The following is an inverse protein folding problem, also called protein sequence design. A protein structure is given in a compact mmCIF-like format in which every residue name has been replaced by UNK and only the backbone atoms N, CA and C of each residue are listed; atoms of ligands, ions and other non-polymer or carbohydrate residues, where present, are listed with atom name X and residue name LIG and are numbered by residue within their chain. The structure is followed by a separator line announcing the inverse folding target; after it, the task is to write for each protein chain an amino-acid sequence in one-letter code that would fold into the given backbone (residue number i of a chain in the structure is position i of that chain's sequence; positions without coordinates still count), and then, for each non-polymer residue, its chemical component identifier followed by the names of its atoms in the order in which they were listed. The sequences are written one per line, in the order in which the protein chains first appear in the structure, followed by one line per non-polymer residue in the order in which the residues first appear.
data_IF_527012568365
#
_entry.id   IF_527012568365
#
_cell.length_a   1.000
_cell.length_b   1.000
_cell.length_c   1.000
_cell.angle_alpha   90.00
_cell.angle_beta   90.00
_cell.angle_gamma   90.00
#
_symmetry.space_group_name_H-M   'P 1'
#
loop_
_entity.id
_entity.type
_entity.pdbx_description
1 polymer ?
#
# COMPACT_ATOMS: atom_id res chain seq x y z
N UNK A 1 -29.04 -56.74 -19.49
CA UNK A 1 -29.03 -55.15 -18.93
C UNK A 1 -27.40 -54.93 -19.15
N UNK A 2 -27.34 -53.64 -20.02
CA UNK A 2 -26.39 -53.15 -20.47
C UNK A 2 -25.58 -51.74 -19.39
N UNK A 3 -24.65 -51.70 -18.83
CA UNK A 3 -24.19 -50.66 -18.03
C UNK A 3 -23.53 -49.64 -18.77
N UNK A 4 -23.94 -48.66 -19.09
CA UNK A 4 -23.49 -47.47 -19.72
C UNK A 4 -22.42 -46.77 -18.27
N UNK A 5 -21.33 -46.58 -18.97
CA UNK A 5 -19.85 -45.85 -18.28
C UNK A 5 -19.82 -44.46 -18.40
N UNK A 6 -20.45 -43.44 -17.68
CA UNK A 6 -20.43 -42.05 -18.09
C UNK A 6 -18.94 -41.44 -17.48
N UNK A 7 -17.91 -41.09 -18.72
CA UNK A 7 -16.61 -40.46 -18.07
C UNK A 7 -17.15 -39.03 -17.95
N UNK A 8 -16.36 -38.31 -16.93
CA UNK A 8 -16.48 -37.43 -16.93
C UNK A 8 -15.21 -36.64 -16.56
N UNK A 9 -15.07 -36.20 -18.47
CA UNK A 9 -13.58 -35.31 -18.53
C UNK A 9 -13.49 -34.05 -17.04
N UNK A 10 -12.52 -33.97 -16.25
CA UNK A 10 -12.24 -32.66 -15.47
C UNK A 10 -11.49 -31.75 -16.68
N UNK A 11 -12.30 -30.35 -16.96
CA UNK A 11 -11.45 -29.58 -17.61
C UNK A 11 -10.90 -28.99 -16.44
N UNK A 12 -9.10 -29.13 -16.17
CA UNK A 12 -8.46 -28.50 -15.49
C UNK A 12 -7.80 -26.80 -15.89
N UNK A 13 -9.18 -25.73 -15.36
CA UNK A 13 -8.72 -24.92 -16.22
C UNK A 13 -7.25 -24.03 -15.41
N UNK A 14 -6.13 -24.38 -15.91
CA UNK A 14 -5.14 -23.59 -14.95
C UNK A 14 -5.33 -22.20 -15.29
N UNK A 15 -5.85 -21.58 -14.15
CA UNK A 15 -5.53 -19.77 -14.11
C UNK A 15 -3.61 -19.74 -14.12
N UNK A 16 -3.41 -19.35 -14.81
CA UNK A 16 -2.22 -18.49 -14.69
C UNK A 16 -2.52 -17.55 -13.80
N UNK A 17 -2.09 -17.50 -12.52
CA UNK A 17 -2.27 -16.32 -11.96
C UNK A 17 -1.04 -14.92 -12.78
N UNK A 18 -2.59 -14.35 -13.63
CA UNK A 18 -1.94 -12.79 -14.01
C UNK A 18 -1.46 -12.14 -12.95
N UNK A 19 -0.30 -12.28 -12.27
CA UNK A 19 -0.12 -10.87 -11.21
C UNK A 19 -0.34 -9.45 -11.93
N UNK A 20 -1.36 -8.81 -11.50
CA UNK A 20 -1.82 -7.60 -12.26
C UNK A 20 -1.06 -6.71 -11.65
N UNK A 21 -0.44 -6.07 -13.24
CA UNK A 21 0.80 -4.53 -13.39
C UNK A 21 0.42 -4.23 -12.31
N UNK A 22 2.19 -3.44 -11.61
CA UNK A 22 1.49 -2.82 -10.80
C UNK A 22 1.04 -1.22 -11.45
N UNK A 23 -0.45 -1.07 -11.01
CA UNK A 23 -1.04 0.55 -11.25
C UNK A 23 0.09 1.97 -11.60
N UNK A 24 0.08 2.29 -13.12
CA UNK A 24 0.65 3.75 -12.90
C UNK A 24 2.23 3.36 -12.76
N UNK A 25 3.04 2.47 -13.29
CA UNK A 25 4.19 2.38 -13.19
C UNK A 25 5.00 3.44 -13.23
N UNK A 26 5.05 3.95 -14.22
CA UNK A 26 5.96 5.09 -14.74
C UNK A 26 5.79 6.45 -13.50
N UNK A 27 7.46 6.77 -13.28
CA UNK A 27 7.38 7.71 -12.35
C UNK A 27 6.57 9.36 -12.59
N UNK A 28 5.70 9.80 -11.57
CA UNK A 28 4.46 10.73 -11.61
C UNK A 28 5.13 11.64 -12.38
N UNK A 29 6.43 12.06 -12.29
CA UNK A 29 7.03 13.56 -13.11
C UNK A 29 7.99 13.04 -13.95
N UNK A 30 7.37 12.93 -14.99
CA UNK A 30 8.80 12.20 -16.15
C UNK A 30 10.38 13.06 -16.46
N UNK A 31 9.26 14.41 -16.24
CA UNK A 31 10.43 15.61 -16.77
C UNK A 31 11.53 15.79 -15.24
N UNK A 32 11.24 15.25 -14.23
CA UNK A 32 11.75 14.97 -12.93
C UNK A 32 12.13 13.92 -12.58
N UNK A 33 11.86 12.52 -13.41
CA UNK A 33 12.46 11.39 -13.06
C UNK A 33 13.89 10.84 -12.36
N UNK A 34 13.65 10.21 -11.51
CA UNK A 34 15.16 9.98 -10.89
C UNK A 34 15.43 8.58 -10.61
N UNK A 35 16.93 8.12 -11.18
CA UNK A 35 16.85 6.45 -11.34
C UNK A 35 16.65 5.81 -9.91
N UNK A 36 16.83 6.68 -8.68
CA UNK A 36 16.94 6.35 -7.34
C UNK A 36 15.53 6.63 -6.96
N UNK A 37 14.36 5.70 -7.48
CA UNK A 37 13.03 5.58 -6.86
C UNK A 37 12.31 4.61 -7.13
N UNK A 38 11.63 4.50 -6.13
CA UNK A 38 10.79 2.76 -5.61
C UNK A 38 9.20 3.34 -5.68
N UNK A 39 8.31 2.74 -6.92
CA UNK A 39 7.05 2.97 -6.75
C UNK A 39 6.43 2.04 -5.87
N UNK A 40 5.33 2.68 -5.28
CA UNK A 40 4.56 2.25 -3.71
C UNK A 40 2.80 1.67 -4.28
N UNK A 41 3.00 2.17 -5.46
CA UNK A 41 1.57 1.66 -6.07
C UNK A 41 1.34 -0.18 -5.66
N UNK A 42 -0.38 -0.31 -6.07
CA UNK A 42 -0.47 -1.41 -6.07
C UNK A 42 -0.92 -1.89 -4.27
N UNK A 43 -1.15 -3.27 -4.05
CA UNK A 43 -2.05 -3.54 -2.55
C UNK A 43 -1.63 -3.29 -1.63
N UNK A 44 -1.96 -2.40 -0.67
CA UNK A 44 -1.62 -2.15 0.62
C UNK A 44 -2.63 -2.98 1.81
N UNK A 45 -2.15 -3.96 2.57
CA UNK A 45 -3.18 -3.75 3.77
C UNK A 45 -3.92 -2.64 4.42
N UNK A 46 -4.79 -2.86 4.17
CA UNK A 46 -6.34 -1.73 4.63
C UNK A 46 -7.10 -2.25 5.65
N UNK A 47 -7.56 -1.16 6.30
CA UNK A 47 -8.32 -1.39 7.69
C UNK A 47 -9.34 -0.02 7.81
N UNK A 48 -10.98 -0.01 7.93
CA UNK A 48 -11.35 1.18 8.18
C UNK A 48 -11.13 1.08 9.39
N UNK A 49 -11.60 2.62 10.11
CA UNK A 49 -11.16 3.32 11.43
C UNK A 49 -12.49 3.73 12.12
N UNK A 50 -14.08 3.48 11.92
CA UNK A 50 -15.31 4.28 12.13
C UNK A 50 -15.36 4.80 13.55
N UNK A 51 -14.43 3.96 14.08
CA UNK A 51 -14.53 4.50 15.96
C UNK A 51 -13.12 5.42 16.35
N UNK A 52 -12.30 5.28 15.29
CA UNK A 52 -10.94 6.69 15.19
C UNK A 52 -10.36 6.10 16.75
N UNK A 53 -10.15 4.63 17.18
CA UNK A 53 -9.58 4.30 18.14
C UNK A 53 -8.20 3.50 17.91
N UNK A 54 -7.34 3.33 16.33
CA UNK A 54 -6.29 2.86 15.99
C UNK A 54 -5.32 3.40 16.90
N UNK A 55 -5.09 5.01 16.93
CA UNK A 55 -3.96 5.30 17.65
C UNK A 55 -4.04 4.97 19.13
N UNK A 56 -5.33 4.75 19.78
CA UNK A 56 -5.54 4.51 21.44
C UNK A 56 -5.08 3.36 21.12
N UNK A 57 -5.47 2.28 20.32
CA UNK A 57 -5.11 0.83 20.25
C UNK A 57 -3.62 0.49 19.81
N UNK A 58 -2.82 1.70 19.30
CA UNK A 58 -1.62 1.18 18.88
C UNK A 58 -1.14 0.60 17.81
N UNK A 59 -2.66 1.08 16.79
CA UNK A 59 -2.31 0.00 15.04
C UNK A 59 -1.08 0.57 14.63
N UNK A 60 -0.46 1.68 14.66
CA UNK A 60 0.42 2.00 14.25
C UNK A 60 2.35 1.19 14.76
N UNK A 61 1.81 0.24 15.59
CA UNK A 61 2.66 -0.53 15.68
C UNK A 61 3.35 -1.84 15.05
N UNK A 62 1.70 -2.44 14.55
CA UNK A 62 1.34 -3.35 13.81
C UNK A 62 0.84 -4.70 13.67
N UNK A 63 1.19 -4.67 15.43
CA UNK A 63 0.36 -5.89 15.66
C UNK A 63 -0.81 -5.84 15.43
N UNK A 64 -1.66 -5.27 15.17
CA UNK A 64 -3.34 -5.67 14.33
C UNK A 64 -3.43 -6.11 13.09
N UNK A 65 -4.08 -7.14 13.02
CA UNK A 65 -3.61 -7.47 11.04
C UNK A 65 -4.96 -6.86 10.94
N UNK A 66 -4.74 -6.44 9.21
CA UNK A 66 -5.99 -5.50 8.67
C UNK A 66 -6.83 -6.40 8.14
N UNK A 67 -7.41 -6.19 8.18
CA UNK A 67 -8.47 -7.72 6.86
C UNK A 67 -8.83 -7.19 5.72
N UNK A 68 -8.60 -5.73 5.44
CA UNK A 68 -9.14 -5.99 3.71
C UNK A 68 -6.99 -5.86 3.15
N UNK A 69 -7.75 -5.52 1.85
CA UNK A 69 -6.25 -5.28 0.72
C UNK A 69 -7.22 -3.59 0.08
N UNK A 70 -6.45 -2.57 -0.41
CA UNK A 70 -6.73 -1.61 -1.12
C UNK A 70 -5.41 -1.21 -2.18
N UNK A 71 -5.64 -1.24 -3.64
CA UNK A 71 -5.55 -0.77 -4.49
C UNK A 71 -4.93 0.50 -4.56
N UNK A 72 -3.94 1.04 -4.15
CA UNK A 72 -3.43 2.24 -4.24
C UNK A 72 -2.53 2.55 -5.94
N UNK A 73 -3.34 3.57 -6.81
CA UNK A 73 -3.48 5.16 -6.02
C UNK A 73 -5.09 5.22 -5.88
N UNK A 74 -5.91 4.39 -5.83
CA UNK A 74 -7.19 4.69 -6.33
C UNK A 74 -7.71 4.69 -5.01
N UNK A 75 -8.62 5.82 -4.69
CA UNK A 75 -9.43 6.34 -3.37
C UNK A 75 -10.20 5.03 -3.27
N UNK A 76 -10.28 5.68 -1.84
CA UNK A 76 -12.03 4.27 -1.52
C UNK A 76 -13.00 4.37 -1.90
N UNK A 77 -13.60 3.58 -1.88
CA UNK A 77 -15.12 3.76 -2.88
C UNK A 77 -14.67 3.96 -4.67
N UNK A 78 -13.82 3.97 -4.93
CA UNK A 78 -13.82 3.63 -6.69
C UNK A 78 -13.42 2.13 -6.71
N UNK A 79 -14.54 1.32 -7.92
CA UNK A 79 -14.10 0.25 -8.17
C UNK A 79 -12.82 -0.71 -8.24
N UNK A 80 -11.76 0.49 -8.65
CA UNK A 80 -10.41 -0.01 -8.91
C UNK A 80 -9.81 0.04 -7.87
N UNK A 81 -10.22 0.36 -6.54
CA UNK A 81 -9.76 0.13 -4.94
C UNK A 81 -9.63 -0.77 -4.59
N UNK A 82 -10.60 -1.58 -5.08
CA UNK A 82 -11.45 -3.08 -4.34
C UNK A 82 -12.25 -2.71 -3.03
N UNK A 83 -12.11 -1.49 -2.22
CA UNK A 83 -12.73 -1.42 -1.30
C UNK A 83 -14.06 -0.31 -1.16
N UNK A 84 -15.12 -0.81 -0.61
CA UNK A 84 -16.40 0.02 -0.62
C UNK A 84 -16.01 1.23 0.18
N UNK A 85 -16.90 2.24 0.01
CA UNK A 85 -17.03 3.69 0.96
C UNK A 85 -17.63 3.36 2.03
N UNK A 86 -17.25 3.07 3.54
CA UNK A 86 -17.60 2.84 3.94
C UNK A 86 -17.87 3.72 5.28
N UNK A 87 -16.26 4.57 6.20
CA UNK A 87 -16.23 5.79 6.67
C UNK A 87 -14.99 6.51 6.41
N UNK A 88 -14.67 7.35 6.78
CA UNK A 88 -13.82 8.39 6.75
C UNK A 88 -12.37 8.53 7.06
N UNK A 89 -12.03 7.22 7.86
CA UNK A 89 -10.91 7.42 8.69
C UNK A 89 -10.34 5.75 8.44
N UNK A 90 -9.35 5.90 7.66
CA UNK A 90 -8.77 4.38 7.37
C UNK A 90 -7.57 4.79 7.65
N UNK A 91 -6.71 3.10 7.59
CA UNK A 91 -5.29 2.81 7.74
C UNK A 91 -4.89 2.22 6.64
N UNK A 92 -3.75 2.38 6.56
CA UNK A 92 -2.71 1.52 4.91
C UNK A 92 -1.29 1.06 5.98
N UNK A 93 -1.36 -0.06 5.34
CA UNK A 93 -0.05 -0.60 5.77
C UNK A 93 0.30 -1.32 4.17
N UNK A 94 1.28 -1.03 4.13
CA UNK A 94 2.45 -1.85 3.61
C UNK A 94 4.36 -1.93 3.73
N UNK A 95 4.70 -3.06 3.64
CA UNK A 95 5.74 -3.01 3.21
C UNK A 95 7.51 -2.76 2.20
N UNK A 96 8.17 -2.16 2.79
CA UNK A 96 9.02 -1.83 2.17
C UNK A 96 10.32 -1.93 2.47
N UNK A 97 11.52 -2.46 1.47
CA UNK A 97 12.93 -2.13 1.72
C UNK A 97 13.69 -1.47 1.21
N UNK A 98 13.84 -0.16 1.81
CA UNK A 98 14.97 0.56 1.61
C UNK A 98 15.83 -0.01 0.98
N UNK A 99 17.10 0.25 -0.65
CA UNK A 99 17.77 -0.49 -0.74
C UNK A 99 19.23 -0.11 -0.02
N UNK A 100 20.14 -0.75 0.00
CA UNK A 100 20.96 -0.40 1.23
C UNK A 100 22.04 0.68 0.50
N UNK A 101 22.51 0.27 -1.05
CA UNK A 101 22.74 1.03 -1.96
C UNK A 101 22.31 2.74 -1.82
N UNK A 102 21.55 3.58 -1.04
CA UNK A 102 20.73 4.32 -0.45
C UNK A 102 21.35 5.02 0.68
N UNK A 103 22.28 4.47 1.34
CA UNK A 103 22.49 5.01 2.60
C UNK A 103 23.63 6.25 2.68
N UNK A 104 23.69 7.67 3.04
CA UNK A 104 24.12 8.48 3.04
C UNK A 104 23.59 9.37 2.24
N UNK A 105 22.49 8.99 1.20
CA UNK A 105 21.78 10.15 0.82
C UNK A 105 20.29 10.69 1.43
N UNK A 106 19.49 11.52 1.06
CA UNK A 106 18.17 12.16 1.90
C UNK A 106 17.08 10.67 1.49
N UNK A 107 16.48 10.54 1.76
CA UNK A 107 15.38 9.76 1.47
C UNK A 107 14.03 10.32 1.74
N UNK A 108 13.24 9.85 0.90
CA UNK A 108 11.99 10.63 1.03
C UNK A 108 10.85 10.10 0.72
N UNK A 109 9.35 9.78 1.24
CA UNK A 109 8.03 9.32 0.92
C UNK A 109 7.59 10.09 0.61
N UNK A 110 7.07 9.71 -0.55
CA UNK A 110 6.19 10.92 -1.17
C UNK A 110 5.04 10.53 -1.71
N UNK A 111 3.83 11.10 -0.88
CA UNK A 111 2.28 10.81 -1.44
C UNK A 111 1.85 11.75 -1.97
N UNK A 112 1.51 11.62 -3.09
CA UNK A 112 1.00 12.50 -4.33
C UNK A 112 -0.69 12.92 -3.88
N UNK A 113 -1.22 12.72 -3.33
CA UNK A 113 -2.44 12.83 -2.67
C UNK A 113 -3.04 11.87 -1.62
N UNK A 114 -3.87 12.62 -0.69
CA UNK A 114 -4.38 11.57 0.52
C UNK A 114 -5.08 12.86 1.29
N UNK A 115 -6.55 12.46 1.00
CA UNK A 115 -7.38 13.44 1.60
C UNK A 115 -8.01 12.68 3.17
N UNK A 116 -8.30 13.69 4.10
CA UNK A 116 -7.58 15.15 3.96
C UNK A 116 -6.77 15.27 5.39
N UNK A 117 -6.35 14.22 6.68
CA UNK A 117 -4.97 14.46 7.33
C UNK A 117 -4.65 13.03 7.17
N UNK A 118 -3.08 13.02 7.32
CA UNK A 118 -2.54 12.16 7.01
C UNK A 118 -1.40 12.10 8.02
N UNK A 119 -1.32 10.99 8.83
CA UNK A 119 0.17 10.85 9.70
C UNK A 119 1.03 9.38 8.95
N UNK A 120 1.93 9.70 8.83
CA UNK A 120 2.79 8.46 8.68
C UNK A 120 3.92 8.11 9.57
N UNK A 121 3.95 6.41 9.47
CA UNK A 121 4.97 5.81 10.51
C UNK A 121 5.97 5.02 9.64
N UNK A 122 7.28 5.12 9.65
CA UNK A 122 8.00 4.02 9.00
C UNK A 122 8.36 2.85 10.80
N UNK A 123 7.85 1.95 10.32
CA UNK A 123 8.05 0.70 11.90
C UNK A 123 6.93 1.85 12.55
N UNK A 124 7.71 1.44 13.57
CA UNK A 124 6.83 2.32 14.98
C UNK A 124 6.97 3.87 15.49
N UNK A 125 7.95 4.24 13.99
CA UNK A 125 8.50 5.76 14.45
C UNK A 125 7.66 6.83 13.51
N UNK A 126 6.51 7.71 14.46
CA UNK A 126 6.29 9.08 13.40
C UNK A 126 7.18 9.18 12.84
N UNK A 127 6.67 9.75 11.39
CA UNK A 127 7.61 10.76 10.63
C UNK A 127 6.94 11.80 9.80
N UNK A 128 6.08 11.89 10.32
CA UNK A 128 5.10 13.45 10.10
C UNK A 128 3.78 13.18 10.25
N UNK A 129 3.04 14.47 10.08
CA UNK A 129 1.86 14.97 9.86
C UNK A 129 1.10 15.83 8.18
N UNK A 130 0.30 16.04 7.78
CA UNK A 130 0.01 16.78 6.62
C UNK A 130 -1.72 16.67 6.33
N UNK A 131 -2.23 17.91 5.84
CA UNK A 131 -3.31 18.31 5.69
C UNK A 131 -3.86 19.02 4.79
N UNK A 132 -4.40 18.24 3.91
CA UNK A 132 -4.94 18.49 2.39
C UNK A 132 -5.08 17.46 1.62
N UNK A 133 -6.11 17.29 1.15
CA UNK A 133 -6.29 16.25 0.23
C UNK A 133 -5.72 16.50 -1.67
N UNK A 134 -5.35 17.58 -2.23
CA UNK A 134 -5.07 17.92 -3.34
C UNK A 134 -3.65 17.99 -3.98
N UNK A 135 -2.77 17.95 -2.65
CA UNK A 135 -1.20 19.03 -3.54
C UNK A 135 -0.69 17.53 -2.63
N UNK A 136 0.25 17.31 -3.80
CA UNK A 136 2.05 16.14 -2.99
C UNK A 136 2.12 16.53 -1.78
N UNK A 137 2.57 16.35 -0.86
CA UNK A 137 3.27 16.05 0.04
C UNK A 137 4.49 14.58 0.40
N UNK A 138 5.31 15.19 1.57
CA UNK A 138 6.16 14.11 1.17
C UNK A 138 7.14 14.52 3.37
N UNK A 139 7.54 13.11 3.71
CA UNK A 139 8.18 13.37 4.92
C UNK A 139 9.61 12.25 4.46
N UNK A 140 10.20 12.94 5.47
CA UNK A 140 11.74 12.75 4.85
C UNK A 140 11.80 11.93 6.13
N UNK A 141 12.65 10.69 5.67
CA UNK A 141 12.71 9.57 6.35
C UNK A 141 14.19 8.89 6.84
N UNK A 142 15.32 9.53 6.05
CA UNK A 142 16.53 9.40 6.33
C UNK A 142 17.03 8.70 7.63
N UNK A 143 16.45 9.40 8.56
CA UNK A 143 17.30 9.00 9.90
C UNK A 143 16.21 7.25 10.44
N UNK A 144 14.85 7.25 10.84
CA UNK A 144 14.15 6.47 10.51
C UNK A 144 14.63 5.09 9.88
N UNK A 145 15.24 4.95 8.73
CA UNK A 145 15.12 3.67 7.87
C UNK A 145 16.48 2.71 8.55
N UNK A 146 16.01 1.58 8.79
CA UNK A 146 16.59 0.64 8.96
C UNK A 146 17.26 -0.10 7.48
N UNK A 147 18.07 0.61 7.19
CA UNK A 147 18.23 0.44 5.78
C UNK A 147 19.06 -1.40 5.45
N UNK A 148 18.30 -1.85 4.25
CA UNK A 148 18.66 -3.19 3.96
C UNK A 148 17.55 -4.21 4.02
N UNK A 149 16.88 -3.82 5.38
CA UNK A 149 15.94 -4.21 5.99
C UNK A 149 14.24 -4.25 5.70
N UNK A 150 13.34 -5.17 5.87
CA UNK A 150 12.21 -4.95 5.35
C UNK A 150 11.76 -4.28 6.56
N UNK A 151 10.80 -2.96 6.14
CA UNK A 151 10.19 -2.27 7.18
C UNK A 151 8.84 -1.70 6.57
N UNK A 152 7.76 -1.46 7.87
CA UNK A 152 6.42 -1.25 7.46
C UNK A 152 6.26 0.38 7.28
N UNK A 153 5.54 0.60 6.37
CA UNK A 153 5.08 2.18 6.27
C UNK A 153 3.55 1.85 7.13
#
# INVERSE_FOLDING_TARGET
MAKYRLLLSIFIFSSFLYAQPCPLPEHPRPDFERERWVNLNGFWSFEFDAENRGIAEQWQIGEKSFSRQINVPFPWGSPLSGVSDETVIGWYQRKVQIPEKWRGERVFLIIGAADWQTTGWLGEQEIGSFQGGYTPFEFEITDAIQWGEEQRI
#
